data_IF_625991145510
#
_entry.id   IF_625991145510
#
_cell.length_a   1.000
_cell.length_b   1.000
_cell.length_c   1.000
_cell.angle_alpha   90.00
_cell.angle_beta   90.00
_cell.angle_gamma   90.00
#
_symmetry.space_group_name_H-M   'P 1'
#
loop_
_entity.id
_entity.type
_entity.pdbx_description
1 polymer ?
#
# COMPACT_ATOMS: atom_id res chain seq x y z
N UNK A 1 19.89 -25.59 8.84
CA UNK A 1 19.56 -24.87 7.78
C UNK A 1 20.79 -24.95 7.09
N UNK A 2 20.16 -24.58 5.89
CA UNK A 2 21.74 -25.36 4.67
C UNK A 2 21.98 -23.94 4.64
N UNK A 3 23.59 -23.54 4.32
CA UNK A 3 24.21 -22.46 3.49
C UNK A 3 23.10 -21.73 2.12
N UNK A 4 22.16 -22.75 1.63
CA UNK A 4 21.65 -22.26 0.56
C UNK A 4 20.45 -21.26 1.32
N UNK A 5 19.82 -22.18 1.96
CA UNK A 5 18.87 -21.42 3.00
C UNK A 5 18.82 -19.64 3.55
N UNK A 6 20.16 -19.90 3.44
CA UNK A 6 20.88 -18.06 4.31
C UNK A 6 21.15 -17.56 2.90
N UNK A 7 21.65 -18.16 1.68
CA UNK A 7 21.83 -17.42 0.00
C UNK A 7 20.15 -16.61 -0.55
N UNK A 8 19.06 -17.57 0.16
CA UNK A 8 17.61 -17.10 -0.43
C UNK A 8 17.54 -16.08 0.33
N UNK A 9 17.85 -15.64 1.45
CA UNK A 9 17.47 -14.60 2.70
C UNK A 9 18.18 -13.70 2.25
N UNK A 10 19.35 -13.33 2.00
CA UNK A 10 20.57 -12.59 1.83
C UNK A 10 20.52 -11.90 0.46
N UNK A 11 19.92 -12.82 -1.11
CA UNK A 11 20.50 -11.96 -2.31
C UNK A 11 18.49 -11.35 -2.47
N UNK A 12 17.80 -11.76 -2.26
CA UNK A 12 16.76 -10.18 -2.45
C UNK A 12 16.85 -8.95 -1.29
N UNK A 13 16.97 -9.39 -0.13
CA UNK A 13 17.63 -8.08 0.80
C UNK A 13 18.71 -7.48 0.51
N UNK A 14 19.71 -7.99 -0.07
CA UNK A 14 20.68 -7.00 -0.42
C UNK A 14 20.46 -6.35 -2.15
N UNK A 15 19.46 -7.08 -3.23
CA UNK A 15 18.57 -6.72 -4.14
C UNK A 15 17.62 -5.42 -3.90
N UNK A 16 16.77 -5.29 -2.80
CA UNK A 16 15.97 -4.60 -2.05
C UNK A 16 16.92 -3.02 -1.83
N UNK A 17 17.51 -3.38 -1.05
CA UNK A 17 18.92 -2.28 -0.13
C UNK A 17 19.63 -2.01 -1.26
N UNK A 18 20.29 -2.03 -2.61
CA UNK A 18 20.76 -2.19 -3.32
C UNK A 18 19.75 -0.99 -3.82
N UNK A 19 18.75 -1.66 -4.59
CA UNK A 19 17.19 -0.44 -5.20
C UNK A 19 17.14 0.54 -4.34
N UNK A 20 17.20 0.54 -2.93
CA UNK A 20 17.07 2.08 -1.74
C UNK A 20 18.25 3.14 -1.97
N UNK A 21 19.41 2.16 -2.19
CA UNK A 21 20.70 3.10 -2.53
C UNK A 21 20.25 3.69 -3.84
N UNK A 22 20.33 3.55 -4.70
CA UNK A 22 20.31 3.73 -6.35
C UNK A 22 19.09 4.84 -6.37
N UNK A 23 17.96 4.60 -5.52
CA UNK A 23 16.97 5.70 -5.95
C UNK A 23 16.87 6.80 -4.86
N UNK A 24 17.99 6.59 -3.94
CA UNK A 24 18.15 8.33 -3.39
C UNK A 24 18.86 9.29 -4.12
N UNK A 25 19.09 9.03 -5.24
CA UNK A 25 19.34 10.31 -6.08
C UNK A 25 18.25 10.34 -6.90
N UNK A 26 17.56 9.95 -7.02
CA UNK A 26 16.55 10.59 -7.44
C UNK A 26 14.91 11.16 -6.35
N UNK A 27 15.72 11.14 -5.65
CA UNK A 27 14.79 11.99 -4.07
C UNK A 27 15.22 13.25 -4.13
N UNK A 28 14.88 14.39 -4.74
CA UNK A 28 15.59 16.00 -4.62
C UNK A 28 14.39 16.65 -3.53
N UNK A 29 13.34 16.17 -2.91
CA UNK A 29 12.66 16.77 -2.34
C UNK A 29 11.28 15.97 -1.39
N UNK A 30 10.93 17.02 -0.88
CA UNK A 30 9.83 16.50 0.55
C UNK A 30 8.65 15.56 -0.40
N UNK A 31 8.59 16.33 -1.74
CA UNK A 31 7.04 16.21 -2.76
C UNK A 31 7.56 14.78 -3.33
N UNK A 32 8.77 14.26 -3.57
CA UNK A 32 9.40 13.40 -4.73
C UNK A 32 9.66 12.08 -3.49
N UNK A 33 9.76 12.31 -1.71
CA UNK A 33 10.04 11.06 -1.31
C UNK A 33 8.29 10.49 -1.11
N UNK A 34 7.37 11.74 -0.95
CA UNK A 34 5.82 11.54 -0.15
C UNK A 34 5.16 11.26 -1.52
N UNK A 35 4.83 11.70 -2.43
CA UNK A 35 4.34 11.22 -3.38
C UNK A 35 4.95 11.09 -4.74
N UNK A 36 6.46 10.36 -4.84
CA UNK A 36 7.18 10.48 -5.93
C UNK A 36 6.81 11.44 -7.42
N UNK A 37 6.89 12.79 -7.04
CA UNK A 37 6.59 13.85 -8.16
C UNK A 37 5.20 13.67 -8.92
N UNK A 38 4.52 12.99 -8.21
CA UNK A 38 3.40 12.40 -8.86
C UNK A 38 3.04 12.41 -10.20
N UNK A 39 4.34 11.24 -10.28
CA UNK A 39 4.70 11.35 -12.31
C UNK A 39 4.27 9.31 -12.39
N UNK A 40 4.52 8.61 -10.67
CA UNK A 40 3.94 7.36 -10.52
C UNK A 40 2.21 7.13 -11.80
N UNK A 41 3.14 6.00 -12.83
CA UNK A 41 2.15 5.77 -13.58
C UNK A 41 0.83 4.76 -12.86
N UNK A 42 -0.29 4.50 -13.42
CA UNK A 42 -1.21 3.75 -12.59
C UNK A 42 -0.95 2.49 -12.50
N UNK A 43 -0.15 1.57 -13.03
CA UNK A 43 0.25 0.34 -13.28
C UNK A 43 0.91 0.04 -11.82
N UNK A 44 1.99 1.33 -11.51
CA UNK A 44 3.24 0.66 -10.63
C UNK A 44 2.16 1.22 -9.10
N UNK A 45 1.50 2.53 -8.97
CA UNK A 45 0.70 2.64 -8.01
C UNK A 45 -0.31 1.51 -7.42
N UNK A 46 -1.25 0.72 -8.18
CA UNK A 46 -2.07 -0.31 -8.42
C UNK A 46 -1.29 -0.83 -7.84
N UNK A 47 -0.30 -1.42 -8.09
CA UNK A 47 0.89 -2.89 -8.09
C UNK A 47 1.45 -2.57 -6.25
N UNK A 48 1.51 -1.62 -6.04
CA UNK A 48 2.39 -0.88 -5.01
C UNK A 48 1.65 -0.84 -4.15
N UNK A 49 -0.04 -0.33 -4.44
CA UNK A 49 -1.33 -0.31 -3.33
C UNK A 49 -1.34 -2.01 -2.82
N UNK A 50 -1.31 -2.94 -3.35
CA UNK A 50 -1.35 -4.33 -3.23
C UNK A 50 -0.59 -4.88 -2.49
N UNK A 51 0.69 -4.32 -2.75
CA UNK A 51 1.79 -5.08 -2.05
C UNK A 51 1.92 -4.28 -0.49
N UNK A 52 1.57 -3.78 -0.36
CA UNK A 52 1.27 -2.87 0.66
C UNK A 52 0.40 -3.23 2.15
N UNK A 53 -0.85 -4.02 1.24
CA UNK A 53 -1.66 -4.66 1.87
C UNK A 53 -1.21 -6.17 2.58
N UNK A 54 -0.51 -6.91 1.51
CA UNK A 54 -0.24 -7.98 1.70
C UNK A 54 0.81 -8.21 1.85
N UNK A 55 1.45 -7.51 3.79
CA UNK A 55 2.43 -7.83 4.60
C UNK A 55 2.60 -9.53 5.33
N UNK A 56 3.12 -9.37 5.53
CA UNK A 56 3.85 -11.14 6.09
C UNK A 56 2.38 -11.39 7.64
N UNK A 57 2.51 -10.31 8.18
CA UNK A 57 1.59 -10.14 9.26
C UNK A 57 0.15 -10.44 8.72
N UNK A 58 -0.47 -9.76 7.29
CA UNK A 58 -1.62 -9.94 7.02
C UNK A 58 -1.79 -11.37 6.58
N UNK A 59 -0.71 -11.70 6.23
CA UNK A 59 -0.26 -13.25 5.73
C UNK A 59 -1.02 -14.51 6.44
N UNK A 60 -0.31 -14.41 7.26
CA UNK A 60 0.00 -15.26 8.81
C UNK A 60 -1.50 -14.94 9.16
N UNK A 61 -2.46 -13.69 9.48
CA UNK A 61 -3.81 -13.32 10.19
C UNK A 61 -4.96 -14.05 8.89
N UNK A 62 -4.56 -14.15 7.75
CA UNK A 62 -5.59 -14.87 6.71
C UNK A 62 -5.58 -15.95 7.56
N UNK A 63 -4.25 -16.92 7.58
CA UNK A 63 -4.73 -18.31 7.89
C UNK A 63 -5.35 -18.39 9.00
N UNK A 64 -5.17 -17.75 10.23
CA UNK A 64 -5.56 -17.70 11.45
C UNK A 64 -7.22 -18.08 11.52
N UNK A 65 -7.61 -16.39 10.36
CA UNK A 65 -8.81 -16.49 10.35
C UNK A 65 -9.84 -17.87 9.57
N UNK A 66 -9.03 -18.40 8.37
CA UNK A 66 -9.44 -19.35 7.50
C UNK A 66 -9.41 -20.39 8.27
N UNK A 67 -8.91 -20.84 9.81
CA UNK A 67 -8.78 -21.82 10.57
C UNK A 67 -9.27 -21.84 11.48
N UNK A 68 -9.98 -20.94 11.83
CA UNK A 68 -11.03 -20.62 13.09
C UNK A 68 -12.18 -20.62 12.16
N UNK A 69 -12.61 -20.15 11.23
CA UNK A 69 -13.75 -19.36 10.48
C UNK A 69 -14.59 -20.17 9.59
N UNK A 70 -13.50 -21.13 8.92
CA UNK A 70 -13.34 -22.04 7.76
C UNK A 70 -13.95 -21.08 6.66
N UNK A 71 -15.30 -21.31 5.36
CA UNK A 71 -15.29 -21.18 4.25
C UNK A 71 -16.12 -19.73 4.55
N UNK A 72 -16.57 -19.21 6.03
CA UNK A 72 -17.43 -18.09 6.06
C UNK A 72 -16.43 -16.71 5.99
N UNK A 73 -15.59 -17.00 6.26
CA UNK A 73 -14.27 -15.53 5.58
C UNK A 73 -14.87 -15.10 4.39
N UNK A 74 -14.90 -16.16 3.82
CA UNK A 74 -14.94 -15.57 1.89
C UNK A 74 -15.78 -14.98 1.39
N UNK A 75 -17.04 -15.13 1.85
CA UNK A 75 -18.36 -14.60 1.87
C UNK A 75 -18.45 -13.34 1.95
N UNK A 76 -17.55 -12.91 3.32
CA UNK A 76 -17.57 -11.32 3.61
C UNK A 76 -16.60 -10.38 2.94
N UNK A 77 -15.64 -11.45 2.45
CA UNK A 77 -14.59 -10.85 1.41
C UNK A 77 -15.13 -10.65 -0.15
N UNK A 78 -15.90 -11.60 -0.47
CA UNK A 78 -17.17 -11.23 -1.46
C UNK A 78 -17.95 -10.18 -1.41
N UNK A 79 -18.46 -9.44 -0.34
CA UNK A 79 -19.51 -8.72 -0.48
C UNK A 79 -18.56 -7.44 0.03
N UNK A 80 -17.12 -7.28 0.21
CA UNK A 80 -16.44 -5.97 0.36
C UNK A 80 -15.89 -5.25 -1.02
N UNK A 81 -15.97 -6.34 -1.84
CA UNK A 81 -15.43 -6.09 -3.05
C UNK A 81 -16.63 -5.14 -3.96
N UNK A 82 -17.65 -5.46 -4.53
CA UNK A 82 -18.71 -4.70 -4.94
C UNK A 82 -18.53 -3.02 -4.64
N UNK A 83 -18.39 -3.01 -3.02
CA UNK A 83 -18.44 -2.04 -1.68
C UNK A 83 -17.44 -1.31 -2.16
N UNK A 84 -16.22 -1.81 -2.40
CA UNK A 84 -14.77 -0.77 -2.69
C UNK A 84 -14.80 -0.37 -4.07
N UNK A 85 -15.54 -1.51 -5.17
CA UNK A 85 -15.65 -0.95 -6.43
C UNK A 85 -16.47 0.24 -6.83
N UNK A 86 -18.07 -0.07 -5.86
CA UNK A 86 -18.95 1.55 -6.20
C UNK A 86 -17.87 2.28 -5.17
N UNK A 87 -17.27 2.22 -4.44
CA UNK A 87 -16.46 3.74 -3.50
C UNK A 87 -15.57 4.16 -4.64
N UNK A 88 -14.72 3.06 -5.21
CA UNK A 88 -14.18 3.63 -6.35
C UNK A 88 -14.38 4.32 -7.58
N UNK A 89 -15.71 3.89 -8.41
CA UNK A 89 -16.28 4.54 -9.21
C UNK A 89 -16.64 6.14 -9.02
N UNK A 90 -17.25 6.00 -7.72
CA UNK A 90 -18.25 7.02 -7.31
C UNK A 90 -17.35 8.58 -6.91
N UNK A 91 -15.90 7.95 -6.68
CA UNK A 91 -14.91 8.90 -6.31
C UNK A 91 -15.05 9.59 -4.59
N UNK A 92 -15.88 8.76 -4.29
CA UNK A 92 -16.28 9.43 -3.18
C UNK A 92 -14.88 9.40 -2.14
N UNK A 93 -14.53 10.63 -1.48
CA UNK A 93 -13.02 11.03 -0.99
C UNK A 93 -11.95 10.72 -1.92
N UNK A 94 -12.09 10.29 -2.44
CA UNK A 94 -10.49 10.30 -3.54
C UNK A 94 -10.92 11.59 -4.38
N UNK A 95 -11.78 12.14 -5.06
CA UNK A 95 -11.81 12.76 -5.74
C UNK A 95 -11.62 14.15 -5.12
N UNK A 96 -12.10 14.61 -3.77
CA UNK A 96 -11.92 15.51 -3.08
C UNK A 96 -10.31 15.57 -2.52
N UNK A 97 -9.67 14.37 -2.03
CA UNK A 97 -8.69 14.06 -1.55
C UNK A 97 -7.53 14.59 -2.95
N UNK A 98 -7.80 14.51 -3.95
CA UNK A 98 -6.42 14.86 -5.29
C UNK A 98 -6.97 16.27 -4.99
N UNK A 99 -8.08 16.75 -5.47
CA UNK A 99 -8.25 18.66 -5.46
C UNK A 99 -7.50 19.10 -4.34
N UNK A 100 -7.49 18.73 -3.06
CA UNK A 100 -6.50 19.75 -2.07
C UNK A 100 -4.73 19.42 -2.21
N UNK A 101 -4.94 18.39 -3.26
CA UNK A 101 -3.30 18.32 -3.37
C UNK A 101 -2.42 18.25 -2.10
N UNK A 102 -2.88 17.77 -0.78
CA UNK A 102 -2.70 17.16 0.35
C UNK A 102 -1.77 16.23 0.13
N UNK A 103 -0.72 15.55 0.81
CA UNK A 103 0.49 14.80 1.07
C UNK A 103 0.14 13.76 1.94
N UNK A 104 -0.69 13.79 2.66
CA UNK A 104 -1.50 12.75 3.98
C UNK A 104 -2.78 13.03 4.04
N UNK A 105 -3.41 12.04 4.75
CA UNK A 105 -4.80 12.12 4.91
C UNK A 105 -5.12 12.91 6.05
N UNK A 106 -3.94 13.01 7.17
CA UNK A 106 -4.04 13.92 8.01
C UNK A 106 -4.10 15.38 7.99
N UNK A 107 -3.20 15.84 6.76
CA UNK A 107 -3.08 17.10 6.27
C UNK A 107 -4.91 17.92 5.78
N UNK A 108 -5.37 16.46 4.91
CA UNK A 108 -6.53 16.80 4.11
C UNK A 108 -7.41 16.71 5.22
N UNK A 109 -8.05 16.05 6.73
CA UNK A 109 -8.46 16.70 7.50
C UNK A 109 -8.29 17.69 8.23
N UNK A 110 -7.02 18.03 8.37
CA UNK A 110 -7.16 19.63 9.09
C UNK A 110 -7.49 20.44 8.23
N UNK A 111 -7.09 20.15 6.80
CA UNK A 111 -7.76 21.59 5.60
C UNK A 111 -9.12 21.42 5.77
N UNK A 112 -10.06 20.01 6.06
CA UNK A 112 -11.42 19.77 5.97
C UNK A 112 -11.92 20.81 7.63
N UNK A 113 -11.49 19.67 8.41
CA UNK A 113 -12.25 20.64 9.82
C UNK A 113 -11.62 21.17 10.77
N UNK A 114 -10.22 21.55 10.49
CA UNK A 114 -9.49 22.84 11.31
C UNK A 114 -8.78 21.74 12.44
N UNK A 115 -7.64 22.54 12.68
CA UNK A 115 -6.61 21.74 13.79
C UNK A 115 -7.22 21.46 14.98
N UNK A 116 -8.57 21.84 15.70
CA UNK A 116 -8.97 21.47 16.99
C UNK A 116 -9.08 20.50 17.37
#
# INVERSE_FOLDING_TARGET
MHWIDWMIVIIPLLIVAYIGFKTRKYVKGVSDFLTAGRVAGRYVLAVAQGQAVLGLISLVAVFEVYYVAGFAYSFWDMISIPITMIMALTGYCIYRFRETRAMTMGQFFQMRYSKS
#
